data_IF_052765799201
#
_entry.id   IF_052765799201
#
_cell.length_a   1.000
_cell.length_b   1.000
_cell.length_c   1.000
_cell.angle_alpha   90.00
_cell.angle_beta   90.00
_cell.angle_gamma   90.00
#
_symmetry.space_group_name_H-M   'P 1'
#
loop_
_entity.id
_entity.type
_entity.pdbx_description
1 polymer ?
#
# COMPACT_ATOMS: atom_id res chain seq x y z
N UNK A 1 -24.80 -43.68 -38.81
CA UNK A 1 -25.01 -42.74 -37.51
C UNK A 1 -24.92 -43.87 -36.32
N UNK A 2 -24.12 -43.53 -35.18
CA UNK A 2 -24.71 -41.84 -34.28
C UNK A 2 -23.16 -42.60 -33.27
N UNK A 3 -22.46 -40.72 -33.39
CA UNK A 3 -21.81 -40.27 -32.86
C UNK A 3 -20.99 -40.63 -31.63
N UNK A 4 -19.79 -41.46 -31.22
CA UNK A 4 -19.00 -41.15 -30.10
C UNK A 4 -19.12 -40.39 -28.89
N UNK A 5 -19.52 -40.84 -28.48
CA UNK A 5 -19.70 -39.32 -26.69
C UNK A 5 -18.26 -40.01 -25.94
N UNK A 6 -17.73 -39.05 -26.47
CA UNK A 6 -16.77 -38.46 -25.49
C UNK A 6 -16.84 -38.00 -24.14
N UNK A 7 -16.32 -38.67 -23.32
CA UNK A 7 -16.39 -38.20 -21.98
C UNK A 7 -15.43 -37.10 -22.17
N UNK A 8 -16.15 -35.79 -21.73
CA UNK A 8 -15.75 -34.32 -21.57
C UNK A 8 -15.59 -34.25 -19.74
N UNK A 9 -14.02 -34.46 -19.31
CA UNK A 9 -13.52 -34.27 -18.00
C UNK A 9 -13.97 -33.00 -17.95
N UNK A 10 -14.80 -32.24 -17.89
CA UNK A 10 -15.04 -30.85 -17.42
C UNK A 10 -13.54 -30.76 -15.89
N UNK A 11 -12.08 -30.75 -16.17
CA UNK A 11 -11.20 -30.01 -15.42
C UNK A 11 -11.90 -28.68 -15.15
N UNK A 12 -12.46 -28.99 -14.22
CA UNK A 12 -12.82 -27.72 -13.01
C UNK A 12 -11.45 -27.50 -12.66
N UNK A 13 -10.66 -26.09 -13.39
CA UNK A 13 -9.69 -25.17 -13.04
C UNK A 13 -9.73 -24.62 -11.79
N UNK A 14 -10.40 -24.96 -10.83
CA UNK A 14 -10.26 -24.22 -9.87
C UNK A 14 -9.13 -23.31 -9.54
N UNK A 15 -8.80 -22.03 -10.11
CA UNK A 15 -8.23 -20.83 -9.95
C UNK A 15 -8.31 -20.42 -8.31
N UNK A 16 -7.04 -21.32 -7.53
CA UNK A 16 -7.10 -20.94 -6.24
C UNK A 16 -6.59 -19.49 -6.08
N UNK A 17 -7.39 -18.97 -6.42
CA UNK A 17 -6.51 -17.36 -5.58
C UNK A 17 -5.86 -17.79 -4.47
N UNK A 18 -4.85 -17.96 -4.63
CA UNK A 18 -4.05 -18.15 -3.12
C UNK A 18 -3.71 -16.66 -2.60
N UNK A 19 -4.46 -16.30 -2.16
CA UNK A 19 -4.67 -15.16 -1.04
C UNK A 19 -2.63 -15.09 -0.54
N UNK A 20 -1.60 -14.71 -1.06
CA UNK A 20 -0.47 -15.02 -0.56
C UNK A 20 -0.62 -13.93 0.81
N UNK A 21 -0.96 -14.83 1.72
CA UNK A 21 -0.59 -14.40 3.47
C UNK A 21 0.56 -15.04 3.56
N UNK A 22 1.70 -13.78 3.37
CA UNK A 22 3.09 -14.25 3.06
C UNK A 22 3.44 -14.49 4.63
N UNK A 23 3.77 -15.34 4.91
CA UNK A 23 4.17 -16.07 6.22
C UNK A 23 5.67 -15.52 6.29
N UNK A 24 5.52 -14.30 7.78
CA UNK A 24 6.40 -13.90 8.01
C UNK A 24 6.57 -14.06 9.35
N UNK A 25 7.11 -14.93 9.71
CA UNK A 25 7.52 -15.33 11.31
C UNK A 25 8.77 -14.30 11.60
N UNK A 26 8.92 -13.69 12.62
CA UNK A 26 10.14 -12.61 13.30
C UNK A 26 9.99 -11.09 12.06
N UNK A 27 9.25 -10.86 11.34
CA UNK A 27 9.73 -9.77 10.62
C UNK A 27 8.42 -8.65 10.62
N UNK A 28 9.00 -7.38 11.44
CA UNK A 28 8.17 -6.58 11.83
C UNK A 28 8.04 -5.58 10.46
N UNK A 29 6.86 -5.02 9.91
CA UNK A 29 7.07 -3.89 9.19
C UNK A 29 7.68 -2.70 8.77
N UNK A 30 8.39 -2.90 7.85
CA UNK A 30 8.99 -1.75 7.28
C UNK A 30 8.22 -0.55 6.69
N UNK A 31 9.03 0.41 6.70
CA UNK A 31 8.56 1.95 5.74
C UNK A 31 7.83 1.66 5.26
N UNK A 32 6.36 2.53 4.96
CA UNK A 32 5.61 1.93 3.97
C UNK A 32 4.75 0.88 3.59
N UNK A 33 5.05 0.08 4.35
CA UNK A 33 4.08 -1.20 4.43
C UNK A 33 2.84 -1.04 5.18
N UNK A 34 1.96 -1.58 4.61
CA UNK A 34 0.33 -1.52 5.66
C UNK A 34 0.60 -1.96 7.09
N UNK A 35 0.22 -1.20 8.11
CA UNK A 35 0.23 -2.22 9.23
C UNK A 35 -1.21 -2.01 9.70
N UNK A 36 -2.24 -1.19 9.61
CA UNK A 36 -3.53 -1.14 9.93
C UNK A 36 -4.28 -0.96 8.68
N UNK A 37 -5.65 -1.37 8.30
CA UNK A 37 -6.91 -1.35 7.59
C UNK A 37 -7.85 -1.01 7.72
N UNK A 38 -9.18 -1.23 7.07
CA UNK A 38 -10.84 -1.53 7.10
C UNK A 38 -10.57 -2.95 7.98
N UNK A 39 -9.76 -4.35 7.76
CA UNK A 39 -9.87 -4.72 8.42
C UNK A 39 -9.01 -5.58 9.85
N UNK A 40 -9.08 -3.91 10.06
CA UNK A 40 -8.21 -4.37 11.67
C UNK A 40 -6.79 -3.97 10.88
N UNK A 41 -6.13 -4.34 12.38
CA UNK A 41 -4.23 -4.58 12.36
C UNK A 41 -4.19 -5.46 11.30
N UNK A 42 -2.16 -5.38 11.18
CA UNK A 42 -1.65 -6.03 9.60
C UNK A 42 -0.51 -6.85 10.52
N UNK A 43 0.07 -5.61 11.27
CA UNK A 43 1.27 -6.24 12.16
C UNK A 43 1.66 -5.29 12.56
N UNK A 44 2.58 -5.00 13.59
CA UNK A 44 3.54 -4.24 14.31
C UNK A 44 4.80 -3.42 13.29
N UNK A 45 5.01 -2.44 13.32
CA UNK A 45 5.96 -1.64 12.56
C UNK A 45 7.42 -2.13 13.36
N UNK A 46 8.64 -1.99 12.76
CA UNK A 46 10.00 -2.22 12.81
C UNK A 46 10.52 -1.09 13.95
N UNK A 47 11.23 -1.31 15.03
CA UNK A 47 11.83 -0.29 15.83
C UNK A 47 11.95 0.61 15.11
N UNK A 48 11.75 2.04 15.39
CA UNK A 48 12.19 3.39 14.23
C UNK A 48 11.43 3.66 13.79
N UNK A 49 10.03 3.02 13.32
CA UNK A 49 8.87 2.80 12.68
C UNK A 49 7.33 3.04 13.52
N UNK A 50 6.36 3.75 13.42
CA UNK A 50 5.16 4.03 13.85
C UNK A 50 4.16 3.68 12.85
N UNK A 51 3.14 3.07 13.16
CA UNK A 51 2.25 3.18 12.16
C UNK A 51 1.39 4.29 12.39
N UNK A 52 0.92 4.70 11.31
CA UNK A 52 -0.39 6.02 11.22
C UNK A 52 -0.79 6.49 9.98
N UNK A 53 -1.73 6.29 10.04
CA UNK A 53 -3.22 6.28 9.59
C UNK A 53 -2.72 7.68 8.09
N UNK A 54 -2.38 7.46 6.84
CA UNK A 54 -2.57 7.86 5.66
C UNK A 54 -3.73 8.57 5.28
N UNK A 55 -4.67 7.78 5.65
CA UNK A 55 -6.42 7.88 5.13
C UNK A 55 -7.16 7.44 6.18
N UNK A 56 -8.29 7.45 6.16
CA UNK A 56 -9.27 7.00 6.85
C UNK A 56 -8.96 6.01 7.06
N UNK A 57 -9.29 4.91 5.86
CA UNK A 57 -9.00 3.27 5.86
C UNK A 57 -8.24 2.99 6.08
N UNK A 58 -6.96 3.09 5.96
CA UNK A 58 -5.38 2.50 6.20
C UNK A 58 -4.28 3.59 6.38
N UNK A 59 -3.57 3.02 7.63
CA UNK A 59 -2.03 3.20 8.14
C UNK A 59 -1.11 2.52 7.38
N UNK A 60 -0.21 3.06 7.49
CA UNK A 60 1.19 2.50 6.96
C UNK A 60 2.31 2.74 8.44
N UNK A 61 3.44 1.80 7.92
CA UNK A 61 4.64 2.02 8.95
C UNK A 61 5.33 3.56 8.56
N UNK A 62 5.61 4.42 9.17
CA UNK A 62 6.14 5.63 8.93
C UNK A 62 7.42 5.78 9.82
N UNK A 63 8.84 6.29 9.73
CA UNK A 63 9.77 6.57 10.60
C UNK A 63 9.04 7.19 11.70
N UNK A 64 9.41 7.18 12.87
CA UNK A 64 9.28 8.02 13.94
C UNK A 64 10.05 9.36 13.64
N UNK A 65 11.44 9.28 13.74
CA UNK A 65 12.02 10.97 12.95
C UNK A 65 11.28 11.35 11.56
N UNK A 66 10.30 11.70 11.74
CA UNK A 66 9.77 12.91 10.47
C UNK A 66 11.57 13.56 9.79
N UNK A 67 11.42 12.56 8.39
CA UNK A 67 12.57 13.31 7.43
C UNK A 67 11.93 15.26 7.65
N UNK A 68 13.02 15.56 7.16
CA UNK A 68 13.28 17.43 7.49
C UNK A 68 12.35 17.53 6.12
N UNK A 69 12.25 16.99 4.88
CA UNK A 69 11.55 17.31 4.25
C UNK A 69 10.84 15.63 2.88
N UNK A 70 9.79 15.36 2.31
CA UNK A 70 9.44 14.78 1.96
C UNK A 70 9.84 13.81 0.07
N UNK A 71 10.52 12.55 -0.03
CA UNK A 71 10.97 12.38 -1.09
C UNK A 71 9.92 12.18 -2.25
N UNK A 72 10.61 12.67 -3.31
CA UNK A 72 9.76 12.06 -4.64
C UNK A 72 8.86 11.02 -4.66
N UNK A 73 8.17 11.10 -5.08
CA UNK A 73 6.24 10.09 -4.81
C UNK A 73 5.74 10.18 -3.19
N UNK A 74 5.97 11.13 -2.47
CA UNK A 74 5.48 10.71 -1.04
C UNK A 74 4.82 11.71 -1.17
N UNK A 75 3.13 11.59 -0.53
CA UNK A 75 1.92 12.43 -0.21
C UNK A 75 2.86 13.57 0.95
N UNK A 76 2.19 14.71 0.03
CA UNK A 76 2.08 15.93 0.72
C UNK A 76 0.85 16.50 1.31
N UNK A 77 -0.20 16.14 0.92
CA UNK A 77 -1.54 16.79 1.26
C UNK A 77 -1.84 15.79 0.51
N UNK A 78 -2.87 15.54 1.54
CA UNK A 78 -4.46 14.79 1.62
C UNK A 78 -5.34 15.33 2.53
N UNK A 79 -6.44 14.54 2.43
CA UNK A 79 -7.93 15.30 3.30
C UNK A 79 -7.72 15.53 4.50
N UNK A 80 -6.65 14.95 5.69
CA UNK A 80 -6.36 15.36 7.11
C UNK A 80 -5.35 16.62 6.88
N UNK A 81 -5.07 17.24 5.61
CA UNK A 81 -4.40 18.40 5.46
C UNK A 81 -2.63 17.95 5.42
N UNK A 82 -1.56 19.14 5.65
CA UNK A 82 -0.48 19.40 4.69
C UNK A 82 0.48 17.88 5.69
N UNK A 83 1.24 17.35 5.18
CA UNK A 83 1.73 16.15 5.34
C UNK A 83 3.55 16.58 5.68
N UNK A 84 3.62 17.59 4.77
CA UNK A 84 5.42 18.22 5.04
C UNK A 84 5.49 19.25 3.66
N UNK A 85 6.70 18.91 3.59
CA UNK A 85 7.25 20.24 1.96
C UNK A 85 8.37 19.15 1.66
N UNK A 86 8.36 18.74 0.43
CA UNK A 86 8.83 18.13 -0.78
C UNK A 86 10.75 18.56 -0.79
N UNK A 87 11.32 17.42 -0.89
CA UNK A 87 12.44 17.54 -0.39
C UNK A 87 13.11 18.24 -1.78
N UNK A 88 12.34 17.86 -3.15
CA UNK A 88 12.52 18.40 -4.34
C UNK A 88 11.47 18.54 -5.02
N UNK A 89 10.92 19.59 -5.77
CA UNK A 89 10.08 20.08 -6.71
C UNK A 89 8.82 20.82 -6.00
N UNK A 90 7.39 20.15 -6.37
CA UNK A 90 6.11 20.85 -5.83
C UNK A 90 5.14 19.82 -5.37
N UNK A 91 4.51 19.82 -4.68
CA UNK A 91 3.47 19.12 -3.98
C UNK A 91 2.54 19.03 -5.01
N UNK A 92 2.15 18.19 -6.14
CA UNK A 92 1.46 17.64 -7.04
C UNK A 92 0.01 17.37 -6.81
N UNK A 93 -0.94 17.48 -7.15
CA UNK A 93 -2.31 16.87 -7.18
C UNK A 93 -2.33 15.52 -8.17
N UNK A 94 -2.69 14.45 -7.30
CA UNK A 94 -2.64 12.92 -8.25
C UNK A 94 -3.82 12.92 -8.33
N UNK A 95 -4.57 12.93 -7.41
CA UNK A 95 -5.98 12.51 -7.54
C UNK A 95 -7.32 13.34 -5.89
N UNK A 96 -8.62 13.23 -6.14
CA UNK A 96 -9.05 14.14 -5.28
C UNK A 96 -8.78 14.12 -3.68
N UNK A 97 -7.93 13.59 -3.43
CA UNK A 97 -7.59 13.65 -1.74
C UNK A 97 -6.22 12.79 -1.48
N UNK A 98 -5.74 13.68 -2.88
CA UNK A 98 -3.97 12.80 -2.36
C UNK A 98 -3.16 13.76 -3.40
N UNK A 99 -2.11 14.52 -2.99
CA UNK A 99 -0.87 14.97 -3.19
C UNK A 99 0.15 14.57 -3.51
N UNK A 100 1.22 14.55 -4.52
CA UNK A 100 2.29 14.01 -4.02
C UNK A 100 3.62 14.90 -4.56
N UNK A 101 5.17 14.48 -3.76
CA UNK A 101 5.91 15.35 -4.38
C UNK A 101 6.34 14.72 -5.58
N UNK A 102 6.97 16.22 -6.65
CA UNK A 102 6.49 15.66 -7.94
C UNK A 102 7.98 16.56 -8.21
N UNK A 103 8.65 16.45 -8.83
CA UNK A 103 10.38 16.56 -9.81
C UNK A 103 9.10 18.02 -10.24
N UNK A 104 9.89 19.25 -11.21
CA UNK A 104 9.52 20.91 -11.53
C UNK A 104 9.86 20.52 -13.23
N UNK A 105 9.77 18.93 -13.67
CA UNK A 105 10.31 18.63 -15.05
C UNK A 105 9.17 17.87 -15.62
N UNK A 106 7.81 17.90 -15.23
CA UNK A 106 6.99 17.45 -15.26
C UNK A 106 5.78 18.33 -16.16
#
# INVERSE_FOLDING_TARGET
MKFTQQLVAVALFIASTSAAAVPQADACLKSGVLCAGFAGPVGTCCKGYTCKYKFADYATCVPDKKPECLAEGATCESIIGSLGTCCTGKCTFVANDLSVCKSRGY
#
